data_IF_111005220864
#
_entry.id   IF_111005220864
#
_cell.length_a   1.000
_cell.length_b   1.000
_cell.length_c   1.000
_cell.angle_alpha   90.00
_cell.angle_beta   90.00
_cell.angle_gamma   90.00
#
_symmetry.space_group_name_H-M   'P 1'
#
loop_
_entity.id
_entity.type
_entity.pdbx_description
1 polymer ?
#
# COMPACT_ATOMS: atom_id res chain seq x y z
N UNK A 1 -31.60 -32.17 4.54
CA UNK A 1 -30.55 -32.22 5.63
C UNK A 1 -29.14 -32.64 5.11
N UNK A 2 -28.34 -31.63 4.91
CA UNK A 2 -27.05 -31.67 4.67
C UNK A 2 -26.32 -32.33 5.84
N UNK A 3 -25.70 -33.22 6.01
CA UNK A 3 -24.62 -34.04 7.27
C UNK A 3 -23.35 -33.20 7.16
N UNK A 4 -22.94 -32.00 7.55
CA UNK A 4 -21.87 -31.45 7.72
C UNK A 4 -20.80 -32.47 8.20
N UNK A 5 -20.83 -33.57 8.45
CA UNK A 5 -19.95 -34.30 9.01
C UNK A 5 -19.20 -35.20 7.79
N UNK A 6 -19.89 -34.64 6.53
CA UNK A 6 -19.43 -35.71 5.36
C UNK A 6 -18.72 -34.69 4.00
N UNK A 7 -17.75 -34.00 4.98
CA UNK A 7 -17.29 -33.17 3.69
C UNK A 7 -16.58 -34.45 2.93
N UNK A 8 -16.38 -34.43 1.60
CA UNK A 8 -15.76 -35.39 0.90
C UNK A 8 -14.39 -35.30 0.74
N UNK A 9 -13.24 -36.06 0.74
CA UNK A 9 -11.92 -36.00 1.00
C UNK A 9 -11.18 -34.98 0.40
N UNK A 10 -11.77 -35.18 -1.21
CA UNK A 10 -11.11 -33.44 -1.45
C UNK A 10 -10.88 -32.73 -1.75
N UNK A 11 -11.85 -32.00 -0.65
CA UNK A 11 -12.37 -30.82 -0.19
C UNK A 11 -11.00 -30.67 0.83
N UNK A 12 -10.42 -31.41 2.04
CA UNK A 12 -9.18 -31.14 2.83
C UNK A 12 -8.29 -30.96 1.59
N UNK A 13 -7.85 -31.84 0.53
CA UNK A 13 -7.32 -31.29 -0.49
C UNK A 13 -6.63 -30.01 -1.18
N UNK A 14 -8.38 -29.58 -1.30
CA UNK A 14 -8.22 -27.77 -1.63
C UNK A 14 -8.13 -27.07 -0.44
N UNK A 15 -8.44 -27.23 0.55
CA UNK A 15 -8.26 -26.46 1.90
C UNK A 15 -6.53 -26.65 2.05
N UNK A 16 -6.23 -27.65 1.92
CA UNK A 16 -4.11 -27.38 1.97
C UNK A 16 -3.87 -26.71 1.45
N UNK A 17 -4.37 -27.06 -0.01
CA UNK A 17 -3.48 -26.12 -1.68
C UNK A 17 -3.92 -24.73 -1.57
N UNK A 18 -5.50 -24.26 -1.01
CA UNK A 18 -5.29 -22.94 -0.49
C UNK A 18 -4.39 -22.12 0.39
N UNK A 19 -4.16 -23.08 1.76
CA UNK A 19 -3.36 -22.30 2.67
C UNK A 19 -2.26 -22.26 2.49
N UNK A 20 -1.76 -23.32 1.33
CA UNK A 20 -0.26 -23.32 0.95
C UNK A 20 0.30 -22.49 0.06
N UNK A 21 -0.87 -21.97 -0.88
CA UNK A 21 -0.99 -20.84 -1.79
C UNK A 21 -0.62 -19.71 -0.65
N UNK A 22 -1.49 -18.85 -0.33
CA UNK A 22 -1.97 -17.89 0.21
C UNK A 22 -0.50 -17.51 1.49
N UNK A 23 0.14 -18.79 1.76
CA UNK A 23 1.36 -18.83 2.98
C UNK A 23 2.03 -18.73 2.19
N UNK A 24 2.38 -19.29 0.82
CA UNK A 24 3.72 -19.13 -0.23
C UNK A 24 3.68 -17.47 -0.63
N UNK A 25 2.33 -16.81 -1.07
CA UNK A 25 1.83 -15.08 -1.67
C UNK A 25 2.59 -14.68 -0.34
N UNK A 26 2.05 -14.68 0.72
CA UNK A 26 2.43 -13.89 2.21
C UNK A 26 3.82 -13.77 2.19
N UNK A 27 5.02 -15.10 2.47
CA UNK A 27 5.85 -15.39 2.26
C UNK A 27 6.76 -14.55 1.61
N UNK A 28 6.23 -14.77 0.23
CA UNK A 28 7.11 -14.08 -1.23
C UNK A 28 7.10 -12.48 -0.86
N UNK A 29 5.62 -12.15 -0.22
CA UNK A 29 5.36 -10.55 -0.14
C UNK A 29 6.58 -10.01 1.04
N UNK A 30 6.55 -10.91 2.21
CA UNK A 30 6.86 -10.31 3.38
C UNK A 30 8.27 -10.21 3.10
N UNK A 31 8.97 -11.08 2.26
CA UNK A 31 10.13 -11.65 2.34
C UNK A 31 10.96 -10.71 0.73
N UNK A 32 9.93 -9.70 0.36
CA UNK A 32 10.01 -8.55 -0.55
C UNK A 32 9.90 -7.38 0.26
N UNK A 33 9.87 -7.00 1.02
CA UNK A 33 9.41 -5.59 1.95
C UNK A 33 10.62 -5.83 2.71
N UNK A 34 11.62 -7.51 3.50
CA UNK A 34 12.42 -7.06 4.02
C UNK A 34 14.13 -6.77 3.11
N UNK A 35 14.12 -6.93 1.56
CA UNK A 35 14.98 -6.73 0.86
C UNK A 35 15.42 -4.93 0.56
N UNK A 36 14.03 -4.23 0.96
CA UNK A 36 14.20 -2.42 1.00
C UNK A 36 15.03 -2.26 1.84
N UNK A 37 16.27 -2.46 2.29
CA UNK A 37 17.19 -1.39 2.54
C UNK A 37 18.40 -1.95 2.31
N UNK A 38 19.28 -0.36 1.71
CA UNK A 38 20.92 -0.59 1.53
C UNK A 38 21.10 -0.74 0.51
N UNK A 39 20.77 0.46 -0.39
CA UNK A 39 22.39 1.13 -0.96
C UNK A 39 21.78 2.05 -1.84
N UNK A 40 22.06 3.48 -2.02
CA UNK A 40 22.53 4.46 -2.45
C UNK A 40 22.47 6.08 -2.12
N UNK A 41 23.99 6.47 -1.63
CA UNK A 41 24.02 7.78 -1.68
C UNK A 41 24.58 8.17 -3.39
N UNK A 42 23.02 8.69 -3.55
CA UNK A 42 23.50 9.54 -5.08
C UNK A 42 21.84 10.73 -4.73
N UNK A 43 22.48 11.64 -4.70
CA UNK A 43 21.35 13.15 -4.66
C UNK A 43 19.90 13.15 -4.67
N UNK A 44 19.65 14.26 -3.78
CA UNK A 44 18.27 13.74 -3.74
C UNK A 44 17.34 14.91 -4.51
N UNK A 45 17.13 13.75 -5.98
CA UNK A 45 15.61 14.03 -6.77
C UNK A 45 14.54 13.61 -5.29
N UNK A 46 14.22 14.54 -4.63
CA UNK A 46 13.23 14.38 -3.61
C UNK A 46 11.89 14.33 -4.71
N UNK A 47 12.04 12.80 -4.82
CA UNK A 47 11.14 12.38 -5.58
C UNK A 47 9.80 12.58 -4.08
N UNK A 48 8.36 12.99 -3.72
CA UNK A 48 7.65 13.14 -3.48
C UNK A 48 7.04 12.00 -3.33
N UNK A 49 6.67 11.55 -2.08
CA UNK A 49 5.96 9.81 -2.31
C UNK A 49 4.73 10.22 -1.36
N UNK A 50 3.50 9.40 -1.67
CA UNK A 50 2.76 9.43 -0.62
C UNK A 50 2.13 7.69 -0.21
N UNK A 51 2.31 7.68 0.77
CA UNK A 51 1.72 5.90 1.27
C UNK A 51 0.43 5.73 1.72
N UNK A 52 -0.20 4.58 1.21
CA UNK A 52 -1.44 4.26 1.01
C UNK A 52 -1.87 4.14 2.38
N UNK A 53 -2.66 4.26 2.90
CA UNK A 53 -3.66 4.28 4.22
C UNK A 53 -3.87 2.76 4.11
N UNK A 54 -4.25 2.23 3.28
CA UNK A 54 -4.97 1.85 2.95
C UNK A 54 -3.64 -0.45 2.56
N UNK A 55 -3.25 0.21 2.38
CA UNK A 55 -2.20 -1.21 2.14
C UNK A 55 -0.81 -0.87 2.45
N UNK A 56 -0.59 0.23 2.48
CA UNK A 56 1.05 0.50 2.71
C UNK A 56 1.99 0.86 1.83
N UNK A 57 1.34 0.81 0.59
CA UNK A 57 2.45 1.29 -0.65
C UNK A 57 2.70 2.38 -0.97
N UNK A 58 3.20 2.49 -1.05
CA UNK A 58 4.42 3.62 -2.02
C UNK A 58 3.92 3.69 -3.08
N UNK A 59 3.11 5.51 -2.64
CA UNK A 59 2.87 6.42 -4.65
C UNK A 59 3.64 7.34 -4.74
N UNK A 60 4.01 7.82 -5.79
CA UNK A 60 4.33 8.78 -6.32
C UNK A 60 3.20 10.29 -6.01
N UNK A 61 3.38 11.46 -5.60
CA UNK A 61 2.19 12.69 -6.16
C UNK A 61 2.04 12.65 -6.99
N UNK A 62 0.62 13.02 -7.30
CA UNK A 62 -0.02 13.06 -8.28
C UNK A 62 -1.08 11.95 -8.95
N UNK A 63 -0.77 10.56 -8.21
CA UNK A 63 -1.84 9.63 -8.55
C UNK A 63 -2.72 9.63 -8.05
N UNK A 64 -4.28 9.36 -8.84
CA UNK A 64 -5.25 9.48 -7.83
C UNK A 64 -5.91 8.46 -7.19
N UNK A 65 -5.08 7.04 -7.74
CA UNK A 65 -5.67 6.22 -6.70
C UNK A 65 -4.21 5.09 -6.74
N UNK A 66 -4.36 4.43 -5.66
CA UNK A 66 -3.05 3.43 -4.63
C UNK A 66 -2.58 2.21 -6.34
N UNK A 67 -1.42 2.03 -7.07
CA UNK A 67 -0.72 1.59 -7.92
C UNK A 67 -1.19 -0.13 -7.32
N UNK A 68 -1.15 -0.28 -6.49
CA UNK A 68 -1.14 -1.80 -5.48
C UNK A 68 -2.69 -1.93 -5.13
N UNK A 69 -3.26 -1.44 -4.55
CA UNK A 69 -4.61 -1.85 -4.13
C UNK A 69 -6.00 -1.31 -4.74
N UNK A 70 -5.62 -0.04 -6.14
CA UNK A 70 -6.36 1.04 -6.63
C UNK A 70 -7.21 1.63 -5.78
N UNK A 71 -7.62 1.46 -4.26
CA UNK A 71 -8.02 2.54 -3.20
C UNK A 71 -7.22 4.41 -3.72
N UNK A 72 -8.34 5.00 -3.38
CA UNK A 72 -8.54 6.41 -3.75
C UNK A 72 -7.06 6.76 -3.04
N UNK A 73 -6.19 7.62 -3.09
CA UNK A 73 -5.38 8.40 -2.15
C UNK A 73 -5.90 9.39 -1.47
N UNK A 74 -5.38 9.67 -0.24
CA UNK A 74 -5.93 11.65 0.28
C UNK A 74 -4.60 12.12 -0.38
N UNK A 75 -5.18 13.03 -1.34
CA UNK A 75 -4.60 14.15 -1.95
C UNK A 75 -4.39 15.32 -0.81
N UNK A 76 -2.98 14.30 -0.11
CA UNK A 76 -2.41 15.51 0.97
C UNK A 76 -1.85 16.33 0.07
N UNK A 77 -2.36 17.65 -0.12
CA UNK A 77 -2.33 18.45 -1.09
C UNK A 77 -1.26 19.22 -0.77
N UNK A 78 -0.23 19.37 -1.64
CA UNK A 78 0.87 20.30 -1.63
C UNK A 78 0.62 21.44 -2.10
N UNK A 79 -0.92 22.12 -1.45
CA UNK A 79 -1.60 23.40 -1.12
C UNK A 79 -2.11 23.67 -0.28
N UNK A 80 -1.02 23.66 0.79
CA UNK A 80 -1.18 24.15 2.08
C UNK A 80 -0.32 25.44 2.48
N UNK A 81 0.05 25.94 1.61
CA UNK A 81 1.56 27.13 1.55
C UNK A 81 0.94 28.48 0.39
N UNK A 82 -0.05 28.29 0.26
CA UNK A 82 -0.18 29.51 -0.63
C UNK A 82 -1.16 30.45 -0.13
N UNK A 83 -1.95 30.49 0.85
CA UNK A 83 -3.05 31.60 1.33
C UNK A 83 -2.76 31.90 2.80
N UNK A 84 -1.84 31.54 3.36
CA UNK A 84 -1.16 32.32 4.75
C UNK A 84 -0.13 33.72 4.56
N UNK A 85 0.11 33.93 3.06
CA UNK A 85 1.04 34.42 2.55
C UNK A 85 0.56 36.08 2.36
N UNK A 86 -0.67 36.04 1.85
CA UNK A 86 -1.66 37.33 1.64
C UNK A 86 -2.01 38.16 2.83
N UNK A 87 -1.97 37.77 4.48
CA UNK A 87 -3.05 38.28 5.43
C UNK A 87 -2.12 39.80 6.08
N UNK A 88 -0.52 39.31 6.13
CA UNK A 88 0.05 40.30 6.84
C UNK A 88 0.77 41.37 5.99
N UNK A 89 -0.22 41.40 4.84
CA UNK A 89 0.60 42.55 3.85
C UNK A 89 0.05 43.88 4.07
N UNK A 90 -1.48 44.04 4.73
CA UNK A 90 -2.27 44.97 4.94
C UNK A 90 -2.59 45.31 6.43
N UNK A 91 -1.24 45.56 7.17
CA UNK A 91 -1.41 46.57 8.53
C UNK A 91 0.05 47.11 8.80
N UNK A 92 0.41 47.69 7.94
CA UNK A 92 1.91 48.80 7.35
C UNK A 92 1.69 49.92 6.82
#
# INVERSE_FOLDING_TARGET
>A
MVDPAALPQWVYGYAVAFVLVHGTILYYLYRSSGASSSDTSSDPVETVTVVCDHCGAENEVGYRYCRNCVQELSETDGTGDAEQLADTRESL
#
